data_IF_174207587068
#
_entry.id   IF_174207587068
#
_cell.length_a   1.000
_cell.length_b   1.000
_cell.length_c   1.000
_cell.angle_alpha   90.00
_cell.angle_beta   90.00
_cell.angle_gamma   90.00
#
_symmetry.space_group_name_H-M   'P 1'
#
loop_
_entity.id
_entity.type
_entity.pdbx_description
1 polymer ?
#
# COMPACT_ATOMS: atom_id res chain seq x y z
N UNK A 1 21.73 25.61 3.03
CA UNK A 1 19.88 25.44 2.07
C UNK A 1 19.09 24.55 2.64
N UNK A 2 18.26 24.26 3.59
CA UNK A 2 17.65 23.29 3.92
C UNK A 2 16.92 22.48 2.70
N UNK A 3 16.93 21.49 2.81
CA UNK A 3 15.84 20.62 2.09
C UNK A 3 14.37 21.01 2.28
N UNK A 4 14.02 21.81 1.20
CA UNK A 4 12.42 21.72 1.46
C UNK A 4 11.38 20.74 0.96
N UNK A 5 11.36 20.06 2.39
CA UNK A 5 10.11 19.28 1.74
C UNK A 5 9.14 19.46 1.36
N UNK A 6 8.69 18.70 0.08
CA UNK A 6 7.53 19.24 -0.67
C UNK A 6 6.60 17.98 -0.36
N UNK A 7 5.67 17.97 0.85
CA UNK A 7 4.51 16.93 0.83
C UNK A 7 3.26 17.98 0.04
N UNK A 8 2.96 16.82 -0.37
CA UNK A 8 1.58 17.57 -1.15
C UNK A 8 0.29 17.78 -0.10
N UNK A 9 -0.72 18.52 -0.21
CA UNK A 9 -2.06 18.59 0.67
C UNK A 9 -2.41 17.80 1.08
N UNK A 10 -2.28 16.38 0.39
CA UNK A 10 -2.71 15.13 0.97
C UNK A 10 -1.61 14.62 1.64
N UNK A 11 -0.85 14.56 1.59
CA UNK A 11 0.64 14.17 2.54
C UNK A 11 -0.03 14.74 4.14
N UNK A 12 0.17 16.06 4.22
CA UNK A 12 0.05 16.97 5.15
C UNK A 12 -1.55 16.73 5.70
N UNK A 13 -2.42 16.07 5.22
CA UNK A 13 -3.60 15.74 5.28
C UNK A 13 -3.93 14.65 6.12
N UNK A 14 -2.87 13.54 6.00
CA UNK A 14 -2.56 12.41 6.36
C UNK A 14 -1.51 12.27 7.64
N UNK A 15 -1.01 13.02 7.28
CA UNK A 15 0.08 13.56 8.54
C UNK A 15 -0.65 13.81 9.49
N UNK A 16 -1.29 14.86 9.45
CA UNK A 16 -2.57 15.23 10.27
C UNK A 16 -3.54 14.59 11.32
N UNK A 17 -3.97 13.76 10.06
CA UNK A 17 -5.32 12.63 10.56
C UNK A 17 -4.34 11.80 11.85
N UNK A 18 -2.92 11.20 11.42
CA UNK A 18 -2.65 10.39 11.98
C UNK A 18 -2.01 11.03 13.26
N UNK A 19 -1.38 12.50 13.10
CA UNK A 19 -0.59 12.61 14.27
C UNK A 19 -1.52 13.35 15.54
N UNK A 20 -2.61 14.10 14.91
CA UNK A 20 -3.43 14.71 15.76
C UNK A 20 -4.66 14.57 15.65
N UNK A 21 -5.12 13.59 14.81
CA UNK A 21 -6.68 13.21 13.84
C UNK A 21 -7.53 12.71 15.19
N UNK A 22 -7.64 12.94 16.76
CA UNK A 22 -8.48 13.14 17.60
C UNK A 22 -8.47 14.38 17.85
N UNK A 23 -10.26 14.34 18.68
CA UNK A 23 -10.81 15.62 19.45
C UNK A 23 -11.04 16.78 18.47
N UNK A 24 -10.21 17.22 17.81
CA UNK A 24 -10.25 18.54 16.61
C UNK A 24 -11.04 17.79 15.36
N UNK A 25 -11.48 16.78 15.16
CA UNK A 25 -11.61 16.36 13.91
C UNK A 25 -13.30 15.97 14.39
N UNK A 26 -13.81 15.82 15.02
CA UNK A 26 -14.86 15.15 15.45
C UNK A 26 -16.04 16.12 15.08
N UNK A 27 -16.33 17.39 14.81
CA UNK A 27 -17.37 18.05 14.21
C UNK A 27 -16.45 19.56 13.48
N UNK A 28 -15.91 18.58 12.57
CA UNK A 28 -15.44 19.50 11.40
C UNK A 28 -15.89 19.33 10.49
N UNK A 29 -16.46 19.72 9.43
CA UNK A 29 -16.66 19.57 7.92
C UNK A 29 -15.76 19.26 7.18
N UNK A 30 -15.48 18.78 6.41
CA UNK A 30 -14.45 18.50 5.34
C UNK A 30 -13.89 19.44 4.82
N UNK A 31 -14.42 20.51 4.83
CA UNK A 31 -13.85 21.83 4.40
C UNK A 31 -13.19 22.73 5.55
N UNK A 32 -13.43 22.07 6.63
CA UNK A 32 -13.03 22.90 8.18
C UNK A 32 -11.31 22.06 8.11
N UNK A 33 -11.76 20.81 7.66
CA UNK A 33 -10.33 19.95 8.08
C UNK A 33 -9.54 19.91 6.98
N UNK A 34 -9.90 20.42 5.62
CA UNK A 34 -9.09 20.76 4.68
C UNK A 34 -8.15 22.47 5.35
N UNK A 35 -9.03 23.07 5.78
CA UNK A 35 -8.78 24.38 5.78
C UNK A 35 -7.19 24.65 7.32
N UNK A 36 -7.76 23.85 8.17
CA UNK A 36 -7.25 23.25 9.18
C UNK A 36 -5.49 22.34 8.76
N UNK A 37 -5.68 21.86 8.12
CA UNK A 37 -4.39 20.94 7.39
C UNK A 37 -3.41 22.18 7.02
N UNK A 38 -3.46 22.74 5.83
CA UNK A 38 -3.26 23.75 5.34
C UNK A 38 -2.74 24.59 6.61
N UNK A 39 -3.49 25.18 7.43
CA UNK A 39 -2.76 25.86 8.82
C UNK A 39 -1.56 25.11 8.98
N UNK A 40 -2.07 23.73 9.77
CA UNK A 40 -1.60 23.05 10.55
C UNK A 40 0.09 22.20 9.62
N UNK A 41 -0.17 22.76 8.23
CA UNK A 41 1.17 22.80 7.48
C UNK A 41 2.30 23.26 7.63
N UNK A 42 2.47 24.39 7.83
CA UNK A 42 3.05 25.72 7.85
C UNK A 42 3.72 24.85 9.82
N UNK A 43 2.97 24.81 10.31
CA UNK A 43 2.83 24.25 11.79
C UNK A 43 3.84 22.86 11.47
N UNK A 44 3.70 22.20 10.86
CA UNK A 44 4.31 20.77 10.59
C UNK A 44 5.81 20.80 10.08
N UNK A 45 5.68 21.45 9.29
CA UNK A 45 7.08 22.11 8.68
C UNK A 45 8.08 22.96 9.64
N UNK A 46 7.39 23.20 10.46
CA UNK A 46 8.64 23.75 11.76
C UNK A 46 9.01 22.64 12.75
N UNK A 47 8.14 21.59 13.03
CA UNK A 47 8.10 20.69 13.97
C UNK A 47 9.20 19.83 13.00
N UNK A 48 9.02 19.56 11.80
CA UNK A 48 10.45 18.50 11.00
C UNK A 48 11.80 19.35 11.20
N UNK A 49 12.17 20.75 11.29
CA UNK A 49 13.14 21.24 11.27
C UNK A 49 13.72 21.26 12.82
N UNK A 50 12.89 20.59 14.39
CA UNK A 50 12.87 19.77 15.44
C UNK A 50 13.08 18.69 15.44
N UNK A 51 13.57 17.81 14.65
CA UNK A 51 14.04 16.29 14.51
C UNK A 51 13.70 15.42 15.34
N UNK A 52 12.04 15.31 16.10
CA UNK A 52 11.08 14.26 16.42
C UNK A 52 10.16 13.40 15.59
N UNK A 53 9.65 14.14 14.22
CA UNK A 53 8.78 13.24 13.57
C UNK A 53 10.24 12.44 12.38
N UNK A 54 10.16 11.10 12.07
CA UNK A 54 10.92 10.59 11.00
C UNK A 54 9.75 10.32 9.65
N UNK A 55 9.15 11.29 9.65
CA UNK A 55 7.97 10.94 8.54
C UNK A 55 9.08 10.94 7.08
N UNK A 56 9.74 9.95 6.48
CA UNK A 56 10.65 9.39 5.41
C UNK A 56 9.65 9.96 4.51
N UNK A 57 8.86 10.45 4.43
CA UNK A 57 7.45 10.82 3.19
C UNK A 57 8.43 11.76 2.15
N UNK A 58 9.94 11.93 2.55
CA UNK A 58 10.38 12.85 1.06
C UNK A 58 11.47 11.82 0.38
N UNK A 59 11.96 11.88 -0.60
CA UNK A 59 13.30 11.39 -0.99
C UNK A 59 14.43 12.11 -0.71
N UNK A 60 15.37 11.75 0.19
CA UNK A 60 16.56 12.58 0.04
C UNK A 60 16.51 13.28 -0.91
N UNK A 61 16.78 14.29 -0.97
CA UNK A 61 17.86 15.29 -2.51
C UNK A 61 18.68 14.78 -2.50
N UNK A 62 19.70 13.57 -2.89
CA UNK A 62 20.86 13.47 -2.85
C UNK A 62 20.96 14.63 -3.93
N UNK A 63 21.95 15.10 -4.06
CA UNK A 63 22.31 16.82 -4.53
C UNK A 63 22.76 16.05 -5.72
N UNK A 64 22.07 16.82 -6.48
CA UNK A 64 22.30 16.48 -8.13
C UNK A 64 23.17 16.48 -8.28
N UNK A 65 24.49 15.79 -8.59
CA UNK A 65 25.92 16.33 -9.01
C UNK A 65 25.44 17.48 -10.26
N UNK A 66 26.02 18.87 -10.13
CA UNK A 66 26.44 20.28 -10.75
C UNK A 66 26.32 19.32 -12.22
N UNK A 67 25.19 18.73 -12.79
CA UNK A 67 25.65 18.78 -14.31
C UNK A 67 26.28 19.82 -14.94
N UNK A 68 27.58 19.66 -15.69
CA UNK A 68 27.72 20.85 -16.21
C UNK A 68 26.90 21.71 -17.24
N UNK A 69 27.36 22.66 -17.49
CA UNK A 69 26.24 23.86 -18.00
C UNK A 69 25.96 23.15 -19.40
N UNK A 70 26.60 22.14 -20.27
CA UNK A 70 27.07 22.02 -21.64
C UNK A 70 26.23 20.43 -21.73
N UNK A 71 25.06 19.98 -21.67
CA UNK A 71 24.10 19.12 -22.35
C UNK A 71 23.35 20.04 -23.22
N UNK A 72 23.11 18.98 -24.24
CA UNK A 72 21.97 19.62 -25.63
C UNK A 72 20.90 19.79 -24.79
N UNK A 73 20.15 20.90 -25.47
CA UNK A 73 18.95 21.51 -25.15
C UNK A 73 17.38 20.45 -25.20
N UNK A 74 17.88 19.63 -25.77
CA UNK A 74 16.65 18.70 -25.87
C UNK A 74 17.34 17.12 -25.82
N UNK A 75 17.50 16.44 -24.17
CA UNK A 75 17.28 15.02 -23.80
C UNK A 75 15.38 14.72 -24.09
N UNK A 76 15.20 13.82 -25.02
CA UNK A 76 13.58 13.52 -24.84
C UNK A 76 13.21 13.38 -23.65
N UNK A 77 12.09 13.82 -23.19
CA UNK A 77 11.36 13.59 -21.71
C UNK A 77 10.72 12.43 -22.08
N UNK A 78 11.06 11.52 -20.76
CA UNK A 78 10.52 10.39 -20.81
C UNK A 78 8.70 10.99 -20.16
N UNK A 79 7.91 10.50 -21.42
CA UNK A 79 6.72 10.61 -21.24
C UNK A 79 5.50 9.74 -20.48
N UNK A 80 5.11 9.72 -19.41
CA UNK A 80 4.57 8.57 -18.81
C UNK A 80 3.03 8.71 -18.33
N UNK A 81 2.39 8.02 -18.47
CA UNK A 81 0.92 7.62 -18.89
C UNK A 81 0.38 7.18 -17.96
N UNK A 82 -0.53 7.18 -16.91
CA UNK A 82 -0.81 6.24 -15.68
C UNK A 82 -2.53 5.96 -15.88
N UNK A 83 -2.66 4.63 -16.01
CA UNK A 83 -4.48 4.48 -16.23
C UNK A 83 -5.38 4.26 -14.92
N UNK A 84 -5.78 5.32 -14.32
CA UNK A 84 -6.59 4.96 -13.21
C UNK A 84 -7.95 4.19 -13.46
N UNK A 85 -8.46 3.70 -12.65
CA UNK A 85 -9.75 2.73 -12.56
C UNK A 85 -10.88 3.90 -12.26
N UNK A 86 -10.36 4.48 -11.24
CA UNK A 86 -11.34 5.41 -9.85
C UNK A 86 -10.68 7.16 -10.56
N UNK A 87 -10.82 8.10 -9.57
CA UNK A 87 -10.66 8.76 -9.93
C UNK A 87 -9.68 9.23 -8.51
N UNK A 88 -8.56 10.38 -8.12
CA UNK A 88 -8.08 10.35 -6.97
C UNK A 88 -9.20 11.03 -6.08
N UNK A 89 -10.37 11.62 -5.71
CA UNK A 89 -10.92 11.98 -5.40
C UNK A 89 -11.85 11.14 -4.57
N UNK A 90 -12.26 9.75 -5.16
CA UNK A 90 -13.39 8.75 -5.08
C UNK A 90 -12.36 7.93 -4.57
N UNK A 91 -10.95 7.45 -4.52
CA UNK A 91 -10.69 6.27 -4.20
C UNK A 91 -9.44 6.50 -3.50
N UNK A 92 -9.29 5.79 -2.31
CA UNK A 92 -7.88 6.10 -1.54
C UNK A 92 -6.48 5.08 -2.75
N UNK A 93 -7.18 3.96 -3.13
CA UNK A 93 -5.94 3.30 -3.82
C UNK A 93 -5.29 4.40 -5.20
N UNK A 94 -6.63 4.57 -5.92
CA UNK A 94 -6.06 5.78 -7.12
C UNK A 94 -5.11 6.67 -6.33
N UNK A 95 -5.62 8.19 -5.45
CA UNK A 95 -5.25 8.53 -4.48
C UNK A 95 -3.84 8.87 -4.01
N UNK A 96 -3.30 7.15 -3.61
CA UNK A 96 -1.94 6.85 -3.49
C UNK A 96 -0.97 6.92 -4.52
N UNK A 97 -1.86 6.48 -5.89
CA UNK A 97 -0.73 6.22 -6.79
C UNK A 97 -0.76 8.06 -7.97
N UNK A 98 -1.99 8.60 -7.66
CA UNK A 98 -1.38 9.95 -8.06
C UNK A 98 -0.77 10.63 -7.12
N UNK A 99 -0.22 10.48 -6.17
CA UNK A 99 0.83 10.71 -4.80
C UNK A 99 1.96 10.55 -5.47
N UNK A 100 1.94 9.16 -6.19
CA UNK A 100 3.30 9.09 -6.49
C UNK A 100 3.72 9.29 -7.95
N UNK A 101 2.77 9.79 -8.79
CA UNK A 101 2.56 10.77 -9.85
C UNK A 101 3.39 12.24 -10.13
N UNK A 102 2.25 12.48 -9.21
CA UNK A 102 3.07 14.03 -8.79
C UNK A 102 4.33 14.06 -8.23
N UNK A 103 4.84 12.68 -7.06
CA UNK A 103 6.12 12.96 -6.79
C UNK A 103 7.18 12.66 -7.87
N UNK A 104 6.64 11.61 -8.95
CA UNK A 104 7.83 11.64 -10.35
C UNK A 104 7.90 13.13 -10.96
N UNK A 105 7.34 13.81 -11.22
CA UNK A 105 7.29 15.48 -11.70
C UNK A 105 7.69 15.59 -10.76
N UNK A 106 7.53 15.78 -9.65
CA UNK A 106 8.55 16.69 -8.55
C UNK A 106 10.07 16.22 -8.33
N UNK A 107 10.66 15.16 -8.60
CA UNK A 107 11.71 14.75 -8.49
C UNK A 107 12.38 14.65 -9.54
N UNK A 108 11.63 14.70 -10.91
CA UNK A 108 12.32 14.67 -12.32
C UNK A 108 11.79 15.90 -13.13
N UNK A 109 11.58 17.26 -12.80
CA UNK A 109 10.89 18.07 -13.33
C UNK A 109 11.26 18.21 -14.89
N UNK A 110 12.78 18.08 -14.86
CA UNK A 110 12.97 18.59 -16.23
C UNK A 110 13.33 17.09 -17.39
N UNK A 111 13.25 15.87 -16.62
CA UNK A 111 13.44 14.61 -17.49
C UNK A 111 11.78 13.83 -17.68
N UNK A 112 10.54 14.21 -16.84
CA UNK A 112 9.96 13.57 -17.09
C UNK A 112 8.83 14.43 -16.94
N UNK A 113 7.54 14.06 -17.66
CA UNK A 113 6.05 14.41 -18.49
C UNK A 113 5.18 13.32 -18.31
N UNK A 114 4.21 13.56 -16.78
CA UNK A 114 3.42 12.51 -16.70
C UNK A 114 2.14 12.81 -17.46
N UNK A 115 1.01 12.25 -17.44
CA UNK A 115 -0.33 12.27 -17.76
C UNK A 115 -1.47 11.11 -17.22
N UNK A 116 -2.12 11.13 -16.48
CA UNK A 116 -3.31 10.56 -15.87
C UNK A 116 -4.81 10.44 -16.63
N UNK A 117 -5.30 8.92 -16.86
CA UNK A 117 -6.62 9.11 -17.11
C UNK A 117 -7.64 8.44 -16.42
N UNK A 118 -8.51 9.22 -16.06
CA UNK A 118 -9.52 8.42 -14.74
C UNK A 118 -10.59 7.95 -15.14
N UNK A 119 -11.29 6.90 -14.51
CA UNK A 119 -12.67 6.39 -14.95
C UNK A 119 -12.36 4.94 -15.94
N UNK A 120 -11.22 4.58 -15.68
CA UNK A 120 -10.91 3.36 -17.30
C UNK A 120 -12.07 2.75 -16.55
N UNK A 121 -12.84 1.97 -17.25
CA UNK A 121 -13.61 0.61 -17.27
C UNK A 121 -13.17 -0.42 -17.97
N UNK A 122 -13.17 -1.61 -18.11
CA UNK A 122 -12.83 -3.02 -18.99
C UNK A 122 -13.29 -2.48 -20.74
N UNK A 123 -14.23 -1.88 -20.74
CA UNK A 123 -14.89 -1.21 -21.79
C UNK A 123 -13.95 -0.03 -22.13
N UNK A 124 -13.39 0.56 -21.75
CA UNK A 124 -12.47 1.85 -22.14
C UNK A 124 -11.04 1.78 -21.77
N UNK A 125 -11.02 0.84 -21.06
CA UNK A 125 -9.46 1.20 -20.85
C UNK A 125 -8.53 0.97 -22.00
N UNK A 126 -8.94 -0.16 -23.17
CA UNK A 126 -7.97 -0.52 -24.50
C UNK A 126 -7.89 0.88 -25.28
N UNK A 127 -8.81 1.56 -25.53
CA UNK A 127 -9.08 2.90 -25.91
C UNK A 127 -7.63 4.44 -24.89
N UNK A 128 -8.30 4.16 -23.71
CA UNK A 128 -6.99 5.50 -22.80
C UNK A 128 -6.23 4.92 -22.86
N UNK A 129 -5.57 3.34 -22.57
CA UNK A 129 -4.11 3.03 -23.17
C UNK A 129 -3.61 3.66 -24.25
N UNK A 130 -4.28 3.62 -25.72
CA UNK A 130 -4.01 3.99 -27.00
C UNK A 130 -3.77 5.71 -26.82
N UNK A 131 -4.88 6.29 -26.51
CA UNK A 131 -4.85 8.00 -26.27
C UNK A 131 -3.37 8.08 -25.95
N UNK A 132 -3.03 7.14 -24.16
CA UNK A 132 -1.97 7.61 -23.89
C UNK A 132 -0.57 7.70 -24.86
N UNK A 133 -0.67 6.04 -25.77
CA UNK A 133 0.62 6.12 -26.99
C UNK A 133 0.20 6.65 -27.86
N UNK A 134 -0.45 7.08 -28.12
CA UNK A 134 -0.86 8.77 -29.41
C UNK A 134 -0.49 10.06 -29.19
N UNK A 135 -0.32 10.20 -27.53
CA UNK A 135 0.49 11.41 -27.21
C UNK A 135 1.67 11.27 -26.89
N UNK A 136 2.10 9.80 -27.18
CA UNK A 136 3.48 10.26 -27.24
C UNK A 136 3.94 9.37 -25.73
N UNK A 137 3.31 8.46 -25.26
CA UNK A 137 3.45 8.34 -23.46
C UNK A 137 4.61 6.81 -24.36
N UNK A 138 5.56 6.78 -23.70
CA UNK A 138 6.56 5.55 -23.86
C UNK A 138 6.75 4.51 -23.13
N UNK A 139 6.06 4.90 -21.50
CA UNK A 139 5.88 4.44 -20.28
C UNK A 139 4.55 4.91 -19.74
N UNK A 140 3.99 3.06 -19.71
CA UNK A 140 2.50 3.18 -19.29
C UNK A 140 2.53 3.11 -17.48
N UNK A 141 1.69 3.09 -16.32
CA UNK A 141 1.53 2.34 -15.64
C UNK A 141 -0.24 1.85 -15.51
N UNK A 142 -0.63 0.56 -15.45
CA UNK A 142 -1.84 0.13 -15.31
C UNK A 142 -2.21 -0.18 -13.73
N UNK A 143 -2.85 0.81 -13.04
CA UNK A 143 -2.92 0.56 -11.51
C UNK A 143 -4.15 -0.41 -10.90
N UNK A 144 -4.22 -1.28 -11.89
CA UNK A 144 -5.33 -2.24 -11.03
C UNK A 144 -5.09 -3.45 -11.60
N UNK A 145 -5.19 -4.80 -11.08
CA UNK A 145 -5.31 -6.12 -11.81
C UNK A 145 -5.97 -6.39 -12.47
N UNK A 146 -7.12 -5.32 -12.35
CA UNK A 146 -8.48 -5.82 -13.65
C UNK A 146 -8.04 -5.06 -15.19
N UNK A 147 -6.89 -4.64 -15.58
CA UNK A 147 -6.75 -3.96 -16.50
C UNK A 147 -5.25 -4.81 -17.34
N UNK A 148 -4.94 -6.21 -16.59
CA UNK A 148 -3.77 -7.02 -16.97
C UNK A 148 -3.51 -7.08 -18.19
N UNK A 149 -5.33 -7.70 -18.94
CA UNK A 149 -5.23 -7.69 -20.25
C UNK A 149 -5.16 -6.89 -21.20
N UNK A 150 -5.47 -5.77 -21.02
CA UNK A 150 -5.61 -4.20 -21.65
C UNK A 150 -4.01 -4.13 -21.53
N UNK A 151 -3.49 -3.98 -21.04
CA UNK A 151 -1.74 -3.89 -20.66
C UNK A 151 -1.40 -5.20 -21.82
N UNK A 152 -1.42 -6.27 -21.43
CA UNK A 152 -0.60 -6.90 -22.62
C UNK A 152 -0.91 -7.15 -23.68
N UNK A 153 -2.36 -6.89 -24.35
CA UNK A 153 -3.04 -6.37 -25.56
C UNK A 153 -2.23 -4.90 -26.23
N UNK A 154 -1.90 -4.10 -25.53
CA UNK A 154 -1.44 -2.84 -26.18
C UNK A 154 -0.01 -3.22 -26.02
N UNK A 155 0.82 -4.15 -25.13
CA UNK A 155 2.09 -4.01 -25.12
C UNK A 155 2.69 -5.23 -26.53
N UNK A 156 1.26 -5.94 -26.67
CA UNK A 156 2.08 -6.69 -28.25
C UNK A 156 1.61 -5.95 -29.78
N UNK A 157 1.11 -5.11 -29.53
CA UNK A 157 0.62 -4.02 -30.42
C UNK A 157 1.61 -3.06 -30.65
N UNK A 158 2.37 -2.57 -29.67
CA UNK A 158 3.36 -1.54 -29.50
C UNK A 158 4.66 -1.65 -28.88
N UNK A 159 5.49 -2.01 -29.44
CA UNK A 159 6.80 -2.99 -28.85
C UNK A 159 7.34 -1.87 -28.62
N UNK A 160 7.36 -0.87 -28.46
CA UNK A 160 8.53 0.62 -28.50
C UNK A 160 7.99 0.76 -27.15
N UNK A 161 6.76 1.00 -26.60
CA UNK A 161 6.51 1.11 -25.39
C UNK A 161 6.37 0.15 -23.79
N UNK A 162 6.95 0.87 -23.31
CA UNK A 162 6.75 -0.37 -21.85
C UNK A 162 5.65 0.12 -20.82
N UNK A 163 5.00 -0.99 -20.63
CA UNK A 163 3.73 -1.31 -19.74
C UNK A 163 3.93 -2.25 -18.56
N UNK A 164 3.80 -1.66 -17.48
CA UNK A 164 3.67 -2.55 -16.08
C UNK A 164 2.00 -2.52 -16.05
N UNK A 165 1.85 -3.18 -15.00
CA UNK A 165 0.59 -3.70 -14.14
C UNK A 165 1.23 -3.51 -12.50
N UNK A 166 0.20 -2.92 -12.27
CA UNK A 166 -0.17 -3.29 -10.97
C UNK A 166 -1.02 -4.41 -10.49
N UNK A 167 -0.26 -5.36 -10.24
CA UNK A 167 -0.67 -6.98 -9.73
C UNK A 167 0.08 -7.64 -9.24
N UNK A 168 -0.21 -8.78 -7.98
CA UNK A 168 0.38 -9.91 -7.94
C UNK A 168 -0.18 -11.37 -8.25
N UNK A 169 1.00 -12.28 -8.51
CA UNK A 169 0.65 -13.73 -9.02
C UNK A 169 0.46 -13.63 -10.43
N UNK A 170 0.53 -12.80 -11.72
CA UNK A 170 0.84 -12.03 -12.71
C UNK A 170 2.30 -12.74 -13.74
N UNK A 171 2.40 -13.66 -14.35
CA UNK A 171 3.59 -13.84 -15.12
C UNK A 171 2.93 -13.28 -16.74
N UNK A 172 3.69 -12.29 -17.06
CA UNK A 172 3.51 -12.16 -18.81
C UNK A 172 4.67 -11.60 -19.17
N UNK A 173 4.66 -12.19 -20.69
CA UNK A 173 6.00 -12.40 -21.49
C UNK A 173 5.66 -10.53 -21.93
N UNK A 174 5.15 -9.99 -22.03
CA UNK A 174 5.16 -8.75 -22.58
C UNK A 174 5.00 -7.32 -21.88
N UNK A 175 4.53 -7.78 -20.63
CA UNK A 175 4.15 -6.50 -19.59
C UNK A 175 5.23 -7.32 -18.44
N UNK A 176 5.26 -6.23 -17.46
CA UNK A 176 6.45 -6.27 -16.27
C UNK A 176 4.83 -6.07 -15.39
N UNK A 177 5.12 -6.59 -14.07
CA UNK A 177 3.94 -6.71 -13.07
C UNK A 177 4.96 -6.12 -11.35
N UNK A 178 4.23 -4.96 -11.17
CA UNK A 178 4.36 -4.48 -9.91
C UNK A 178 3.58 -4.79 -8.59
N UNK A 179 4.29 -4.70 -7.93
CA UNK A 179 3.33 -4.97 -6.43
C UNK A 179 4.02 -4.13 -5.14
N UNK A 180 3.61 -4.26 -3.63
CA UNK A 180 4.68 -3.99 -2.62
C UNK A 180 3.97 -4.79 -1.59
N UNK A 181 5.28 -4.93 -0.61
CA UNK A 181 4.88 -6.23 0.29
C UNK A 181 4.28 -5.85 1.53
N UNK A 182 2.94 -4.78 1.35
CA UNK A 182 2.45 -4.38 2.16
C UNK A 182 2.26 -5.03 3.65
N UNK A 183 2.14 -6.62 3.61
CA UNK A 183 2.41 -7.27 4.93
C UNK A 183 3.43 -7.15 5.75
N UNK A 184 4.34 -6.46 5.71
CA UNK A 184 5.59 -5.85 6.32
C UNK A 184 5.20 -4.55 7.17
N UNK A 185 4.38 -4.10 6.33
CA UNK A 185 3.78 -3.03 7.46
C UNK A 185 2.40 -3.67 8.34
N UNK A 186 1.71 -4.31 7.57
CA UNK A 186 0.69 -4.82 8.59
C UNK A 186 1.08 -5.81 9.72
N UNK A 187 2.35 -6.43 9.80
CA UNK A 187 3.38 -7.18 11.02
C UNK A 187 3.31 -5.93 12.02
N UNK A 188 3.73 -4.63 11.62
CA UNK A 188 4.29 -3.96 12.51
C UNK A 188 3.03 -3.72 12.61
N UNK A 189 1.81 -3.12 12.20
CA UNK A 189 0.86 -2.70 12.81
C UNK A 189 -0.26 -3.77 14.11
N UNK A 190 0.10 -4.68 13.43
CA UNK A 190 -0.28 -6.19 14.19
C UNK A 190 0.46 -5.87 15.49
N UNK A 191 1.47 -5.80 16.37
CA UNK A 191 2.60 -5.55 16.77
C UNK A 191 2.21 -4.26 17.96
N UNK A 192 1.77 -3.09 16.63
CA UNK A 192 1.36 -2.16 18.37
C UNK A 192 -0.66 -2.23 18.29
N UNK A 193 -1.23 -3.29 17.83
CA UNK A 193 -2.34 -3.37 18.28
C UNK A 193 -2.54 -4.24 19.35
N UNK A 194 -1.66 -5.66 19.50
CA UNK A 194 -1.13 -6.50 20.24
C UNK A 194 -0.87 -5.61 21.33
N UNK A 195 0.25 -4.85 21.54
CA UNK A 195 1.10 -3.98 22.68
C UNK A 195 -0.35 -3.49 23.42
N UNK A 196 -1.25 -2.29 22.57
CA UNK A 196 -2.33 -1.61 22.74
C UNK A 196 -4.12 -2.08 23.23
N UNK A 197 -3.87 -3.40 22.69
CA UNK A 197 -5.02 -4.31 23.44
C UNK A 197 -5.63 -4.46 24.63
N UNK A 198 -6.66 -3.98 25.12
CA UNK A 198 -6.87 -4.16 26.53
C UNK A 198 -7.92 -5.15 27.01
N UNK A 199 -7.87 -6.25 25.97
CA UNK A 199 -8.69 -7.43 26.09
C UNK A 199 -8.49 -8.97 25.33
N UNK A 200 -7.10 -8.70 24.71
CA UNK A 200 -6.82 -9.56 23.41
C UNK A 200 -7.48 -9.58 22.50
N UNK A 201 -8.31 -8.90 22.11
CA UNK A 201 -9.45 -9.51 21.03
C UNK A 201 -9.42 -8.03 20.23
N UNK A 202 -8.58 -8.44 19.12
CA UNK A 202 -8.78 -7.51 18.01
C UNK A 202 -9.88 -7.74 16.94
N UNK A 203 -9.77 -6.96 15.82
CA UNK A 203 -10.73 -7.34 14.77
C UNK A 203 -8.86 -6.47 13.51
N UNK A 204 -10.07 -7.62 12.33
CA UNK A 204 -9.23 -6.78 11.20
C UNK A 204 -10.41 -6.83 10.07
N UNK A 205 -10.34 -5.61 9.55
CA UNK A 205 -11.47 -5.21 8.08
C UNK A 205 -10.73 -5.02 6.74
N UNK A 206 -11.31 -6.52 6.16
CA UNK A 206 -10.51 -6.99 4.84
C UNK A 206 -11.42 -6.32 3.60
N UNK A 207 -10.79 -6.04 2.54
CA UNK A 207 -11.63 -5.80 1.42
C UNK A 207 -12.17 -7.16 0.57
N UNK A 208 -10.75 -7.26 -0.13
CA UNK A 208 -10.83 -8.62 -1.12
C UNK A 208 -10.09 -9.89 -0.74
N UNK A 209 -10.51 -10.81 -0.79
CA UNK A 209 -10.09 -12.10 -0.51
C UNK A 209 -8.87 -12.34 -1.70
N UNK A 210 -8.01 -11.65 -2.07
CA UNK A 210 -7.47 -11.51 -3.28
C UNK A 210 -5.75 -11.91 -2.51
N UNK A 211 -5.23 -12.59 -3.53
CA UNK A 211 -3.54 -12.71 -3.43
C UNK A 211 -3.14 -11.39 -3.13
N UNK A 212 -2.37 -11.46 -1.97
CA UNK A 212 -1.45 -10.61 -1.13
C UNK A 212 -2.46 -9.57 0.40
N UNK A 213 -3.62 -10.35 0.27
CA UNK A 213 -4.64 -9.75 0.99
C UNK A 213 -4.11 -10.63 1.84
N UNK A 214 -4.27 -11.95 1.62
CA UNK A 214 -3.94 -13.02 2.92
C UNK A 214 -2.99 -13.21 3.74
N UNK A 215 -2.13 -12.44 3.26
CA UNK A 215 -0.66 -12.23 3.89
C UNK A 215 -0.68 -10.88 4.43
N UNK A 216 -1.38 -10.35 4.32
CA UNK A 216 -1.60 -8.82 5.11
C UNK A 216 -2.35 -9.12 6.09
N UNK A 217 -3.62 -10.16 6.42
CA UNK A 217 -4.04 -10.74 7.50
C UNK A 217 -3.42 -11.17 8.71
N UNK A 218 -2.50 -12.27 7.85
CA UNK A 218 -1.53 -13.23 8.58
C UNK A 218 -0.67 -12.68 9.15
N UNK A 219 0.19 -11.78 8.45
CA UNK A 219 0.68 -10.91 9.09
C UNK A 219 0.95 -9.76 10.18
N UNK A 220 -0.30 -8.98 9.80
CA UNK A 220 -1.39 -9.05 11.26
C UNK A 220 -1.26 -9.44 12.31
N UNK A 221 -1.62 -10.84 12.27
CA UNK A 221 -2.08 -11.37 13.60
C UNK A 221 -0.68 -12.28 13.79
N UNK A 222 0.36 -12.00 13.12
CA UNK A 222 1.31 -12.54 13.66
C UNK A 222 1.99 -11.62 14.27
N UNK A 223 2.05 -10.96 13.80
CA UNK A 223 2.50 -9.31 14.76
C UNK A 223 2.01 -8.82 15.90
N UNK A 224 0.41 -9.10 15.99
CA UNK A 224 -0.28 -9.21 17.15
C UNK A 224 0.08 -10.28 18.41
N UNK A 225 0.64 -11.72 17.47
CA UNK A 225 0.50 -13.23 18.80
C UNK A 225 1.99 -12.74 19.35
N UNK A 226 2.96 -11.86 18.28
CA UNK A 226 4.52 -12.31 18.71
C UNK A 226 4.45 -10.85 20.30
N UNK A 227 3.43 -10.15 19.98
CA UNK A 227 3.55 -9.33 21.27
C UNK A 227 2.45 -9.61 23.06
N UNK A 228 1.20 -10.36 22.09
CA UNK A 228 0.35 -10.62 23.09
C UNK A 228 0.20 -12.17 22.68
N UNK A 229 0.60 -13.13 22.97
CA UNK A 229 0.42 -14.59 22.80
C UNK A 229 -1.07 -15.01 22.49
N UNK A 230 -2.10 -14.15 23.88
CA UNK A 230 -3.48 -14.32 23.71
C UNK A 230 -4.03 -13.45 22.91
N UNK A 231 -3.62 -12.82 22.25
CA UNK A 231 -4.10 -12.19 20.86
C UNK A 231 -5.07 -12.98 19.41
N UNK A 232 -6.68 -12.57 19.69
CA UNK A 232 -7.18 -13.24 18.84
C UNK A 232 -7.63 -12.20 17.50
N UNK A 233 -7.75 -12.27 16.63
CA UNK A 233 -8.03 -11.45 15.07
C UNK A 233 -9.33 -11.80 14.75
N UNK A 234 -10.49 -10.93 15.17
CA UNK A 234 -11.08 -11.33 14.11
C UNK A 234 -11.35 -10.74 13.34
N UNK A 235 -11.86 -11.56 11.87
CA UNK A 235 -11.75 -11.24 10.68
C UNK A 235 -13.50 -10.88 9.64
N UNK A 236 -13.16 -9.65 9.28
CA UNK A 236 -14.65 -9.31 8.66
C UNK A 236 -13.84 -8.64 7.69
N UNK A 237 -14.88 -9.06 6.22
CA UNK A 237 -14.69 -8.72 5.08
C UNK A 237 -15.86 -7.70 4.63
N UNK A 238 -14.95 -6.56 4.70
CA UNK A 238 -16.12 -4.98 4.01
C UNK A 238 -17.19 -5.48 2.48
N UNK A 239 -16.46 -6.38 1.39
CA UNK A 239 -17.12 -6.72 0.45
C UNK A 239 -17.86 -8.04 0.43
N UNK A 240 -18.29 -8.44 1.49
CA UNK A 240 -19.04 -9.75 1.63
C UNK A 240 -20.81 -9.13 2.00
N UNK A 241 -21.78 -9.73 1.51
CA UNK A 241 -22.47 -9.53 1.22
C UNK A 241 -23.86 -9.47 2.91
N UNK A 242 -24.62 -8.74 3.29
CA UNK A 242 -25.35 -8.61 4.61
C UNK A 242 -24.23 -8.77 5.92
N UNK A 243 -23.11 -8.27 5.52
CA UNK A 243 -22.49 -7.65 6.76
C UNK A 243 -22.41 -6.56 7.45
N UNK A 244 -22.92 -6.34 8.61
CA UNK A 244 -23.12 -5.13 9.63
C UNK A 244 -21.78 -5.09 10.21
N UNK A 245 -21.03 -4.29 9.92
CA UNK A 245 -19.39 -4.05 10.75
C UNK A 245 -19.14 -3.41 11.49
N UNK A 246 -20.26 -2.73 12.02
CA UNK A 246 -20.76 -1.68 13.56
C UNK A 246 -20.99 -2.68 14.48
N UNK A 247 -21.84 -3.80 14.04
CA UNK A 247 -22.67 -4.90 15.07
C UNK A 247 -21.52 -5.86 15.51
N UNK A 248 -20.32 -5.84 14.03
CA UNK A 248 -19.39 -6.97 14.42
C UNK A 248 -18.61 -6.53 15.66
N UNK A 249 -18.24 -5.12 15.45
CA UNK A 249 -17.31 -4.49 16.48
C UNK A 249 -17.59 -5.19 17.81
N UNK A 250 -19.35 -4.43 17.73
CA UNK A 250 -19.63 -4.84 19.55
C UNK A 250 -19.58 -5.93 19.62
N UNK A 251 -20.37 -7.01 18.77
CA UNK A 251 -20.44 -8.25 19.06
C UNK A 251 -18.94 -9.02 19.37
N UNK A 252 -18.28 -8.43 18.79
CA UNK A 252 -16.30 -9.31 19.37
C UNK A 252 -15.94 -8.58 20.49
N UNK A 253 -16.41 -7.18 20.45
CA UNK A 253 -16.11 -6.40 21.61
C UNK A 253 -14.19 -6.01 21.73
N UNK A 254 -14.00 -6.31 20.20
CA UNK A 254 -12.30 -5.95 19.84
C UNK A 254 -12.04 -4.48 20.23
N UNK A 255 -11.45 -4.28 21.30
CA UNK A 255 -10.48 -3.31 21.84
C UNK A 255 -9.49 -2.36 20.75
N UNK A 256 -8.89 -3.15 19.68
CA UNK A 256 -8.29 -2.61 18.50
C UNK A 256 -8.83 -3.22 17.08
N UNK A 257 -8.75 -2.05 16.44
CA UNK A 257 -9.80 -2.25 14.94
C UNK A 257 -8.84 -2.20 13.90
N UNK A 258 -8.09 -3.02 13.25
CA UNK A 258 -7.65 -2.74 11.66
C UNK A 258 -8.76 -2.54 10.30
N UNK A 259 -9.03 -1.06 10.63
CA UNK A 259 -9.66 -1.21 9.63
C UNK A 259 -9.30 -0.21 7.74
N UNK A 260 -9.73 0.48 7.23
CA UNK A 260 -9.17 0.74 5.65
C UNK A 260 -7.85 1.75 6.26
N UNK A 261 -7.20 1.15 4.89
CA UNK A 261 -5.46 1.60 5.48
C UNK A 261 -5.20 3.16 5.52
N UNK A 262 -6.46 4.03 4.34
CA UNK A 262 -5.98 5.37 4.22
C UNK A 262 -7.58 5.92 3.86
N UNK A 263 -7.27 7.45 4.12
CA UNK A 263 -8.54 8.22 3.59
C UNK A 263 -8.11 9.16 2.75
N UNK A 264 -9.14 9.36 1.89
CA UNK A 264 -9.13 10.32 0.69
C UNK A 264 -9.30 11.74 1.66
N UNK A 265 -8.78 13.22 1.39
CA UNK A 265 -9.25 14.54 1.65
C UNK A 265 -10.68 15.02 1.94
N UNK A 266 -11.34 14.53 0.57
CA UNK A 266 -12.87 14.39 0.16
C UNK A 266 -13.47 14.15 1.49
N UNK A 267 -13.16 12.56 1.85
CA UNK A 267 -13.97 11.72 2.82
C UNK A 267 -13.28 11.82 4.26
N UNK A 268 -12.72 12.56 4.78
CA UNK A 268 -12.03 12.63 5.57
C UNK A 268 -12.80 11.83 6.86
N UNK A 269 -12.07 10.92 7.80
CA UNK A 269 -12.62 9.68 8.52
C UNK A 269 -12.09 9.25 9.64
N UNK A 270 -11.97 9.28 10.87
CA UNK A 270 -11.17 8.75 11.66
C UNK A 270 -11.30 7.14 11.75
N UNK A 271 -11.90 6.55 11.00
CA UNK A 271 -11.98 5.18 10.33
C UNK A 271 -10.75 4.57 9.76
N UNK A 272 -9.64 4.63 10.34
CA UNK A 272 -8.51 4.12 9.01
C UNK A 272 -7.58 3.44 9.89
N UNK A 273 -6.86 3.03 9.27
CA UNK A 273 -5.54 2.64 10.07
C UNK A 273 -5.90 1.50 11.19
N UNK A 274 -4.95 1.30 12.51
CA UNK A 274 -5.09 0.69 13.28
C UNK A 274 -5.87 1.69 14.28
N UNK A 275 -7.31 1.54 14.67
CA UNK A 275 -7.58 2.53 15.95
C UNK A 275 -8.28 1.90 16.91
N UNK A 276 -8.35 2.65 18.37
CA UNK A 276 -8.84 1.70 19.53
C UNK A 276 -10.16 2.57 20.17
N UNK A 277 -11.16 1.78 20.09
CA UNK A 277 -12.21 2.65 20.48
C UNK A 277 -12.25 3.22 22.02
N UNK A 278 -12.70 4.80 22.24
CA UNK A 278 -12.63 5.08 23.04
C UNK A 278 -14.21 5.55 23.33
N UNK A 279 -15.08 4.60 24.13
CA UNK A 279 -16.56 4.78 24.05
C UNK A 279 -17.26 4.74 22.53
N UNK A 280 -17.38 5.78 21.94
CA UNK A 280 -18.19 5.55 20.66
C UNK A 280 -17.04 6.44 19.36
N UNK A 281 -16.65 6.64 20.21
CA UNK A 281 -14.74 7.49 19.50
C UNK A 281 -14.17 6.80 18.96
N UNK A 282 -13.47 6.65 17.51
CA UNK A 282 -11.90 5.60 17.46
C UNK A 282 -10.97 7.09 18.11
N UNK A 283 -9.83 6.71 18.22
CA UNK A 283 -8.25 6.87 18.54
C UNK A 283 -7.27 6.37 17.67
N UNK A 284 -7.14 7.45 16.58
CA UNK A 284 -6.01 6.51 15.46
C UNK A 284 -4.40 5.98 16.37
N UNK A 285 -3.85 4.85 15.87
CA UNK A 285 -2.53 4.34 16.67
C UNK A 285 -1.61 4.37 15.47
N UNK A 286 -1.86 4.09 14.25
CA UNK A 286 -0.76 3.97 13.70
C UNK A 286 -1.83 4.13 11.93
N UNK A 287 -0.90 4.10 10.94
CA UNK A 287 -1.78 3.70 9.64
C UNK A 287 -0.13 3.09 8.49
N UNK A 288 -0.49 2.41 7.57
CA UNK A 288 0.27 1.97 6.65
C UNK A 288 0.70 3.04 5.61
N UNK A 289 1.52 3.04 4.90
CA UNK A 289 1.80 4.07 4.03
C UNK A 289 2.23 3.61 2.82
N UNK A 290 1.63 3.85 1.73
CA UNK A 290 2.57 3.38 0.14
C UNK A 290 3.02 4.43 -0.56
N UNK A 291 4.67 4.06 -0.44
CA UNK A 291 5.46 5.69 -0.96
C UNK A 291 5.13 4.55 -2.33
N UNK A 292 4.51 4.86 -3.75
CA UNK A 292 4.33 4.75 -5.16
C UNK A 292 5.39 5.50 -5.58
N UNK A 293 5.55 6.61 -5.19
CA UNK A 293 6.43 7.27 -5.79
C UNK A 293 7.70 7.06 -5.21
N UNK A 294 8.10 6.88 -4.46
CA UNK A 294 10.10 5.88 -4.12
C UNK A 294 9.77 4.68 -5.43
N UNK A 295 8.89 3.76 -5.48
CA UNK A 295 8.47 2.94 -6.38
C UNK A 295 8.60 3.46 -7.90
N UNK A 296 8.29 3.80 -8.21
CA UNK A 296 7.94 4.56 -9.66
C UNK A 296 9.41 5.66 -9.61
N UNK A 297 10.09 6.05 -8.86
CA UNK A 297 11.24 6.63 -8.79
C UNK A 297 12.40 5.72 -9.22
N UNK A 298 12.80 4.76 -8.44
CA UNK A 298 13.38 3.50 -8.30
C UNK A 298 13.45 2.89 -9.69
N UNK A 299 11.94 2.70 -10.19
CA UNK A 299 12.05 2.02 -11.57
C UNK A 299 12.28 2.55 -12.84
N UNK A 300 12.13 4.07 -12.49
CA UNK A 300 12.57 5.00 -13.63
C UNK A 300 14.09 5.19 -13.45
N UNK A 301 14.63 4.79 -12.65
CA UNK A 301 15.63 5.03 -12.61
C UNK A 301 16.70 4.02 -13.29
N UNK A 302 16.26 2.65 -13.53
CA UNK A 302 16.34 1.90 -14.06
C UNK A 302 16.22 1.97 -15.83
N UNK A 303 15.52 2.54 -15.63
CA UNK A 303 15.11 2.99 -17.87
C UNK A 303 16.13 3.86 -18.12
N UNK A 304 16.26 4.99 -16.96
CA UNK A 304 17.33 6.07 -17.50
C UNK A 304 18.49 5.84 -17.16
N UNK A 305 19.19 4.99 -16.43
CA UNK A 305 20.90 4.23 -16.40
C UNK A 305 21.39 3.13 -17.25
N UNK A 306 19.97 2.73 -17.86
CA UNK A 306 20.05 1.44 -19.01
C UNK A 306 20.22 0.31 -18.44
N UNK A 307 19.94 0.33 -17.18
CA UNK A 307 19.87 -1.03 -16.67
C UNK A 307 18.52 -1.86 -16.46
N UNK A 308 17.51 -1.46 -17.17
CA UNK A 308 16.07 -1.48 -18.12
C UNK A 308 16.66 -2.77 -18.50
N UNK A 309 17.02 -3.91 -18.49
CA UNK A 309 16.62 -4.93 -19.47
C UNK A 309 15.56 -5.85 -19.89
N UNK A 310 15.18 -5.86 -21.43
CA UNK A 310 14.16 -6.85 -21.22
C UNK A 310 14.75 -7.94 -21.21
N UNK A 311 13.54 -8.77 -20.40
CA UNK A 311 14.17 -10.55 -20.08
C UNK A 311 13.50 -11.16 -21.71
N UNK A 312 14.71 -11.11 -22.12
CA UNK A 312 14.51 -11.95 -23.29
C UNK A 312 14.13 -13.43 -23.19
N UNK A 313 14.37 -13.78 -22.05
CA UNK A 313 14.17 -15.63 -21.29
C UNK A 313 12.73 -15.70 -21.07
N UNK A 314 12.57 -16.39 -22.46
CA UNK A 314 10.77 -16.99 -22.62
C UNK A 314 10.25 -17.89 -20.88
N UNK A 315 11.30 -18.82 -20.27
CA UNK A 315 10.96 -19.62 -19.20
C UNK A 315 11.16 -19.05 -17.71
N UNK A 316 11.44 -17.31 -18.08
CA UNK A 316 11.11 -16.90 -17.05
C UNK A 316 9.84 -16.92 -15.72
N UNK A 317 9.42 -17.80 -14.95
CA UNK A 317 8.39 -17.97 -14.20
C UNK A 317 8.19 -16.96 -13.19
N UNK A 318 9.06 -16.05 -13.07
CA UNK A 318 8.51 -14.89 -12.06
C UNK A 318 7.18 -14.54 -11.93
N UNK A 319 6.50 -15.08 -10.65
CA UNK A 319 4.91 -14.61 -10.83
C UNK A 319 4.90 -13.00 -10.74
N UNK A 320 6.25 -12.45 -10.25
CA UNK A 320 5.76 -10.44 -10.41
C UNK A 320 7.76 -10.09 -10.51
N UNK A 321 7.72 -9.38 -11.72
CA UNK A 321 9.05 -8.54 -11.51
C UNK A 321 9.92 -7.78 -10.67
N UNK A 322 8.51 -7.17 -10.08
CA UNK A 322 8.84 -5.95 -8.89
C UNK A 322 8.24 -5.98 -7.85
N UNK A 323 8.49 -6.74 -6.68
CA UNK A 323 7.81 -6.53 -5.49
C UNK A 323 8.66 -6.00 -4.56
N UNK A 324 8.81 -5.10 -3.63
CA UNK A 324 9.32 -4.29 -3.15
C UNK A 324 8.75 -3.82 -1.37
N UNK A 325 9.38 -3.93 -0.64
CA UNK A 325 9.05 -3.20 0.44
C UNK A 325 9.50 -2.07 1.44
N UNK A 326 9.85 -2.30 2.75
CA UNK A 326 10.20 -1.25 3.51
C UNK A 326 11.44 -0.87 3.54
N UNK A 327 12.44 -2.49 3.01
CA UNK A 327 14.27 -2.25 2.66
C UNK A 327 14.23 -1.75 1.47
N UNK A 328 13.40 -0.62 0.22
CA UNK A 328 13.23 0.16 -0.38
C UNK A 328 12.78 0.83 -0.40
N UNK A 329 12.20 1.36 0.36
CA UNK A 329 11.31 2.94 1.20
C UNK A 329 10.07 2.63 0.43
N UNK A 330 9.34 1.86 -0.04
CA UNK A 330 8.05 1.74 -0.78
C UNK A 330 6.93 1.15 0.24
N UNK A 331 7.28 0.78 1.47
CA UNK A 331 6.39 0.81 2.36
C UNK A 331 6.89 1.36 3.89
N UNK A 332 6.13 1.56 4.32
CA UNK A 332 6.07 2.38 5.92
C UNK A 332 4.69 2.51 6.67
N UNK A 333 4.98 2.87 7.73
CA UNK A 333 4.28 3.09 8.78
C UNK A 333 4.18 4.24 9.91
N UNK A 334 3.27 4.91 9.42
CA UNK A 334 3.27 5.91 10.60
C UNK A 334 2.47 5.79 11.60
N UNK A 335 3.00 6.38 12.93
CA UNK A 335 2.20 6.26 13.89
C UNK A 335 1.82 7.73 15.07
N UNK A 336 0.80 7.55 15.48
CA UNK A 336 0.05 8.23 16.32
C UNK A 336 1.34 8.84 17.29
N UNK A 337 1.54 9.88 17.76
CA UNK A 337 2.54 10.58 18.16
C UNK A 337 1.69 10.56 20.35
N UNK A 338 0.60 9.98 20.31
CA UNK A 338 0.01 9.43 21.44
C UNK A 338 0.40 7.90 21.83
N UNK A 339 0.89 6.84 20.92
CA UNK A 339 1.33 5.75 21.39
C UNK A 339 2.66 5.98 22.43
N UNK A 340 2.78 5.39 23.48
CA UNK A 340 3.63 4.89 24.63
C UNK A 340 5.04 4.86 24.24
N UNK A 341 5.84 5.82 24.62
CA UNK A 341 7.41 5.52 24.11
C UNK A 341 7.48 4.02 23.94
N UNK A 342 7.43 3.28 24.86
CA UNK A 342 8.15 1.80 24.51
C UNK A 342 7.29 1.52 23.06
N UNK A 343 5.98 1.17 23.17
CA UNK A 343 5.65 1.08 21.68
C UNK A 343 6.36 1.33 20.58
N UNK A 344 6.54 3.01 20.39
CA UNK A 344 7.23 3.51 19.67
C UNK A 344 8.68 3.11 19.26
N UNK A 345 8.98 2.60 20.53
CA UNK A 345 10.73 1.79 20.62
C UNK A 345 11.01 0.44 20.12
N UNK A 346 9.49 -0.14 20.67
CA UNK A 346 9.43 -1.42 19.74
C UNK A 346 9.12 -1.25 18.55
N UNK A 347 8.40 -0.63 17.81
CA UNK A 347 8.21 -0.31 16.41
C UNK A 347 9.48 0.15 15.10
N UNK A 348 9.97 1.00 16.19
CA UNK A 348 11.51 1.29 15.47
C UNK A 348 12.64 0.12 15.42
N UNK A 349 12.74 -0.65 16.23
CA UNK A 349 13.14 -1.92 16.39
C UNK A 349 12.82 -2.73 15.09
N UNK A 350 11.27 -3.01 15.19
CA UNK A 350 11.28 -4.13 14.09
C UNK A 350 11.32 -3.24 12.72
N UNK A 351 11.05 -2.03 12.56
CA UNK A 351 11.15 -1.92 11.31
C UNK A 351 12.41 -1.76 10.48
N UNK A 352 13.34 -1.60 11.61
CA UNK A 352 14.69 -1.42 11.60
C UNK A 352 15.61 -2.94 11.05
N UNK A 353 14.99 -4.03 11.36
CA UNK A 353 15.25 -5.29 11.45
C UNK A 353 14.30 -5.81 9.98
N UNK A 354 13.23 -5.83 9.87
CA UNK A 354 12.68 -5.65 8.47
C UNK A 354 13.20 -5.13 7.06
N UNK A 355 13.36 -3.83 7.60
CA UNK A 355 14.35 -2.86 6.48
C UNK A 355 15.40 -3.20 5.82
N UNK A 356 16.29 -3.74 7.09
CA UNK A 356 17.48 -4.64 7.05
C UNK A 356 17.39 -6.11 6.52
N UNK A 357 15.97 -6.50 6.10
CA UNK A 357 15.69 -7.91 5.96
C UNK A 357 16.57 -9.00 6.81
N UNK A 358 16.95 -8.85 8.08
CA UNK A 358 17.26 -9.54 8.94
C UNK A 358 16.28 -10.03 10.24
N UNK A 359 14.78 -10.29 9.09
CA UNK A 359 13.51 -10.93 9.59
C UNK A 359 12.61 -10.37 8.87
N UNK A 360 11.93 -11.60 8.49
CA UNK A 360 11.12 -12.15 7.79
C UNK A 360 9.68 -12.38 8.42
N UNK A 361 8.51 -11.56 8.66
CA UNK A 361 7.24 -11.89 9.27
C UNK A 361 6.94 -13.36 9.22
N UNK A 362 7.51 -14.28 8.52
CA UNK A 362 6.83 -15.57 7.88
C UNK A 362 8.17 -16.63 8.07
N UNK A 363 8.77 -16.37 9.15
CA UNK A 363 9.62 -17.00 9.60
C UNK A 363 9.62 -17.74 10.95
N UNK A 364 10.48 -18.74 11.15
CA UNK A 364 9.94 -19.72 12.46
C UNK A 364 8.81 -20.71 12.24
N UNK A 365 8.63 -21.32 13.46
CA UNK A 365 7.48 -22.12 13.21
C UNK A 365 6.27 -21.34 13.03
N UNK A 366 5.31 -22.07 12.48
CA UNK A 366 3.79 -21.31 11.99
C UNK A 366 3.01 -22.45 11.82
N UNK A 367 1.81 -22.07 12.23
CA UNK A 367 0.71 -22.51 12.72
C UNK A 367 -0.54 -21.70 11.51
N UNK A 368 -0.96 -22.63 10.46
CA UNK A 368 -2.30 -22.40 10.19
C UNK A 368 -3.34 -22.84 10.95
N UNK A 369 -4.90 -22.49 10.39
CA UNK A 369 -6.38 -22.78 11.12
C UNK A 369 -5.95 -24.51 11.27
N UNK A 370 -5.66 -24.76 10.09
CA UNK A 370 -5.60 -26.63 9.65
C UNK A 370 -4.23 -27.10 10.25
N UNK A 371 -3.30 -26.18 10.80
CA UNK A 371 -2.09 -27.34 10.93
C UNK A 371 -0.89 -26.45 10.78
N UNK A 372 0.41 -27.56 10.87
CA UNK A 372 1.07 -26.95 11.00
C UNK A 372 2.09 -26.30 9.52
N UNK A 373 2.50 -25.15 9.09
CA UNK A 373 3.03 -24.83 8.08
C UNK A 373 4.68 -24.77 7.61
N UNK A 374 5.04 -24.10 8.36
CA UNK A 374 7.20 -24.51 8.93
C UNK A 374 6.77 -24.89 10.69
N UNK A 375 7.45 -26.11 10.58
CA UNK A 375 8.16 -27.09 11.72
C UNK A 375 9.21 -26.82 11.86
N UNK A 376 9.85 -26.04 10.94
CA UNK A 376 11.78 -25.72 11.01
C UNK A 376 11.97 -24.38 12.28
N UNK A 377 12.37 -24.16 13.24
CA UNK A 377 12.36 -22.69 13.32
C UNK A 377 13.52 -21.62 12.98
N UNK A 378 13.78 -22.38 11.63
CA UNK A 378 14.82 -21.72 11.09
C UNK A 378 14.17 -21.21 9.53
N UNK A 379 12.68 -22.06 9.36
CA UNK A 379 12.00 -22.00 8.26
C UNK A 379 12.00 -20.68 8.16
N UNK A 380 11.37 -20.22 6.80
CA UNK A 380 10.60 -19.26 6.20
C UNK A 380 10.12 -19.74 4.65
N UNK A 381 8.85 -18.97 4.55
CA UNK A 381 7.93 -18.78 3.40
C UNK A 381 8.95 -18.07 2.28
N UNK A 382 8.73 -18.65 1.25
CA UNK A 382 9.32 -18.10 0.17
C UNK A 382 8.75 -16.69 -0.31
N UNK A 383 8.66 -16.09 -1.34
CA UNK A 383 8.13 -14.91 -1.47
C UNK A 383 7.08 -15.55 -2.72
N UNK A 384 7.11 -16.73 -3.13
CA UNK A 384 5.89 -16.84 -3.87
C UNK A 384 4.90 -17.78 -3.32
N UNK A 385 5.19 -18.50 -1.99
CA UNK A 385 4.72 -18.78 -1.08
C UNK A 385 3.47 -18.09 -0.22
N UNK A 386 4.59 -16.97 -0.06
CA UNK A 386 3.45 -15.38 0.57
C UNK A 386 2.89 -15.10 -0.32
N UNK A 387 3.05 -14.33 -1.73
CA UNK A 387 2.18 -14.27 -2.77
C UNK A 387 0.76 -14.81 -3.10
N UNK A 388 1.34 -15.61 -2.75
CA UNK A 388 -0.19 -17.14 -3.13
C UNK A 388 -0.64 -17.67 -1.97
N UNK A 389 -0.28 -17.31 -0.88
CA UNK A 389 -1.06 -17.86 0.73
C UNK A 389 -2.87 -17.58 0.32
N UNK A 390 -2.92 -18.97 0.93
CA UNK A 390 -4.62 -19.00 0.64
C UNK A 390 -5.08 -19.83 1.96
N UNK A 391 -4.64 -19.65 3.14
CA UNK A 391 -4.66 -19.79 4.37
C UNK A 391 -4.22 -18.94 5.15
N UNK A 392 -5.26 -19.05 6.34
CA UNK A 392 -5.06 -17.99 7.80
C UNK A 392 -4.62 -18.87 8.82
N UNK A 393 -3.62 -18.05 9.24
CA UNK A 393 -3.38 -18.47 11.02
C UNK A 393 -3.58 -18.69 11.93
N UNK A 394 -3.57 -19.07 13.03
CA UNK A 394 -4.22 -20.48 13.87
C UNK A 394 -4.87 -18.98 14.80
N UNK A 395 -4.31 -17.84 14.89
CA UNK A 395 -4.89 -17.10 16.12
C UNK A 395 -5.86 -15.67 15.12
N UNK A 396 -6.47 -16.38 13.95
CA UNK A 396 -7.33 -15.81 13.34
C UNK A 396 -8.58 -16.41 13.25
N UNK A 397 -9.49 -15.62 13.63
CA UNK A 397 -10.92 -16.24 13.79
C UNK A 397 -11.74 -15.48 12.49
N UNK A 398 -12.23 -16.58 12.13
CA UNK A 398 -12.98 -16.51 10.59
C UNK A 398 -12.43 -16.70 9.49
N UNK A 399 -12.70 -16.73 8.09
CA UNK A 399 -12.38 -17.64 6.83
C UNK A 399 -12.44 -16.92 5.99
N UNK A 400 -11.85 -17.35 4.90
CA UNK A 400 -11.86 -16.52 3.44
C UNK A 400 -13.14 -17.01 2.59
N UNK A 401 -14.07 -15.87 2.61
CA UNK A 401 -15.36 -16.47 1.71
C UNK A 401 -15.26 -16.62 0.78
N UNK A 402 -16.14 -17.26 0.17
CA UNK A 402 -16.71 -18.04 -1.48
C UNK A 402 -16.94 -16.84 -2.22
N UNK A 403 -17.01 -16.72 -3.46
CA UNK A 403 -17.18 -15.73 -4.48
C UNK A 403 -18.58 -15.42 -4.13
N UNK A 404 -19.61 -16.54 -4.10
CA UNK A 404 -20.78 -16.04 -4.25
C UNK A 404 -21.41 -15.29 -2.70
N UNK A 405 -20.53 -15.22 -2.03
CA UNK A 405 -20.95 -14.48 -0.50
C UNK A 405 -20.11 -13.35 -0.57
N UNK A 406 -19.95 -13.28 -1.95
CA UNK A 406 -19.38 -11.39 -2.10
C UNK A 406 -20.33 -10.44 -2.63
N UNK A 407 -19.94 -9.67 -2.96
CA UNK A 407 -21.53 -8.24 -3.44
C UNK A 407 -20.76 -8.38 -4.86
N UNK A 408 -21.37 -8.20 -5.72
CA UNK A 408 -21.30 -8.47 -6.86
C UNK A 408 -20.11 -7.19 -7.71
N UNK A 409 -20.13 -6.01 -7.43
CA UNK A 409 -18.67 -5.29 -7.34
C UNK A 409 -17.31 -5.52 -7.47
N UNK A 410 -17.38 -6.61 -6.29
CA UNK A 410 -16.06 -7.57 -6.22
C UNK A 410 -15.92 -8.69 -7.81
N UNK A 411 -16.53 -8.66 -8.12
CA UNK A 411 -16.60 -9.96 -9.26
C UNK A 411 -15.08 -9.72 -10.76
N UNK A 412 -14.91 -8.40 -10.95
CA UNK A 412 -13.81 -8.38 -11.55
C UNK A 412 -12.74 -8.75 -10.84
N UNK A 413 -12.57 -7.91 -10.01
CA UNK A 413 -11.47 -8.15 -8.57
C UNK A 413 -11.29 -9.82 -8.85
N UNK A 414 -12.14 -10.28 -8.05
CA UNK A 414 -12.15 -11.65 -8.18
C UNK A 414 -11.61 -12.47 -9.28
N UNK A 415 -12.18 -12.42 -10.03
CA UNK A 415 -12.06 -13.00 -11.49
C UNK A 415 -10.65 -12.86 -11.97
N UNK A 416 -9.95 -11.69 -11.61
CA UNK A 416 -8.13 -11.51 -11.81
C UNK A 416 -7.54 -12.21 -10.59
N UNK A 417 -7.36 -11.84 -9.10
CA UNK A 417 -6.69 -12.11 -8.51
C UNK A 417 -7.16 -12.77 -7.24
N UNK A 418 -8.72 -13.22 -7.00
CA UNK A 418 -9.14 -14.19 -6.29
C UNK A 418 -8.60 -15.03 -5.90
N UNK A 419 -8.35 -15.34 -4.57
CA UNK A 419 -8.01 -16.43 -3.12
C UNK A 419 -9.08 -17.41 -3.84
N UNK A 420 -8.91 -18.41 -4.39
CA UNK A 420 -10.16 -19.30 -4.56
C UNK A 420 -9.71 -20.88 -3.89
N UNK A 421 -10.54 -20.99 -2.44
CA UNK A 421 -10.13 -22.50 -2.37
C UNK A 421 -10.45 -23.59 -3.40
N UNK A 422 -8.99 -24.19 -3.34
CA UNK A 422 -9.50 -25.74 -4.69
C UNK A 422 -10.00 -26.28 -3.37
N UNK A 423 -11.45 -26.64 -3.68
CA UNK A 423 -12.24 -27.69 -3.29
C UNK A 423 -11.24 -28.95 -3.03
N UNK A 424 -10.49 -29.61 -2.30
CA UNK A 424 -10.04 -30.79 -1.94
C UNK A 424 -11.07 -32.12 -2.28
#
# INVERSE_FOLDING_TARGET
GGNKLRITPGDAFLAFITLYGYGTAEEKTTNELKALVTKTWEEFKLLQEDQDIDLKMNPSQEKKPLRNILLPLSSPKIKIGFIYEKTPGTSAWTYAHELGRLYLEQTFPDEVQTVCFENATLDTVDAQIQDAIDIGCNLIFTTTPAFVQASVKAAIANKEVRILNCSLNTSHRYIRTYYSRMHEAKFLMGAIAGAMAENNRLMYIADYPIYGSIANINAFALGAKMINPRAKVYLEWSTKKEVDLDERIRETQASCISGRDMVIPEEASRFFGIYHMDGEYPRNLAMPLYHWGKFYELLLRTIMDGTWKYDDDPTSTKAINYWWGMSAGVIDVVCSHHLPIGTKRLVELLKATISSELFNPFSGILYSQSGVVIDDPNGSLTPEETMTMDWLVENVIGSIPKKEELKEQAAPVIKQQGVMKKEG
#
